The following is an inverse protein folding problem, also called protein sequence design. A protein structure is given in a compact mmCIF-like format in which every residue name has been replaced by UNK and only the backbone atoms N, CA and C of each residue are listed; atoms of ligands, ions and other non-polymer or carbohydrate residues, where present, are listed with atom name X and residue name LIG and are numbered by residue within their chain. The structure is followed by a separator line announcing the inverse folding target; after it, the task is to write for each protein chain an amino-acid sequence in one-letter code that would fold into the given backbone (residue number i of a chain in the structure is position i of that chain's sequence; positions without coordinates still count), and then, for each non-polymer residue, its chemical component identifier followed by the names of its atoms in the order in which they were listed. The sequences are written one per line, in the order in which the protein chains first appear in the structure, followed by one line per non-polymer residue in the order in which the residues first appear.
data_IF_212582859841
#
_entry.id   IF_212582859841
#
_cell.length_a   1.000
_cell.length_b   1.000
_cell.length_c   1.000
_cell.angle_alpha   90.00
_cell.angle_beta   90.00
_cell.angle_gamma   90.00
#
_symmetry.space_group_name_H-M   'P 1'
#
loop_
_entity.id
_entity.type
_entity.pdbx_description
1 polymer ?
#
# COMPACT_ATOMS: atom_id res chain seq x y z
N UNK A 1 -19.93 15.13 -45.95
CA UNK A 1 -20.16 14.22 -44.14
C UNK A 1 -18.87 14.75 -43.82
N UNK A 2 -19.22 15.41 -43.01
CA UNK A 2 -18.18 15.87 -41.96
C UNK A 2 -17.60 14.67 -41.04
N UNK A 3 -16.04 14.24 -41.67
CA UNK A 3 -15.15 13.71 -40.66
C UNK A 3 -14.97 14.26 -39.09
N UNK A 4 -15.77 13.82 -38.38
CA UNK A 4 -15.72 14.17 -36.87
C UNK A 4 -14.47 13.30 -36.44
N UNK A 5 -12.73 13.85 -36.05
CA UNK A 5 -11.80 13.28 -36.09
C UNK A 5 -12.69 12.30 -34.81
N UNK A 6 -12.27 11.47 -34.78
CA UNK A 6 -12.39 10.67 -34.31
C UNK A 6 -11.98 10.89 -32.82
N UNK A 7 -12.41 10.07 -31.60
CA UNK A 7 -11.61 10.27 -30.28
C UNK A 7 -10.33 10.54 -30.03
N UNK A 8 -9.63 11.46 -29.94
CA UNK A 8 -8.26 11.53 -29.86
C UNK A 8 -7.44 10.35 -29.12
N UNK A 9 -6.76 9.29 -30.09
CA UNK A 9 -5.96 7.88 -29.00
C UNK A 9 -5.70 8.73 -27.94
N UNK A 10 -5.84 8.08 -26.58
CA UNK A 10 -5.23 8.56 -25.92
C UNK A 10 -3.60 8.32 -26.14
N UNK A 11 -2.91 9.12 -24.76
CA UNK A 11 -1.11 9.60 -25.31
C UNK A 11 -0.73 8.14 -25.14
N UNK A 12 0.32 7.39 -25.88
CA UNK A 12 0.48 6.11 -25.32
C UNK A 12 1.82 6.77 -24.50
N UNK A 13 1.36 5.57 -23.24
CA UNK A 13 2.76 5.76 -22.01
C UNK A 13 3.53 4.52 -22.12
N UNK A 14 4.33 4.89 -22.88
CA UNK A 14 5.06 3.65 -23.20
C UNK A 14 6.42 4.28 -22.11
N UNK A 15 7.05 3.27 -21.45
CA UNK A 15 8.14 3.23 -20.58
C UNK A 15 9.06 2.24 -21.41
N UNK A 16 10.40 2.52 -21.07
CA UNK A 16 11.44 1.57 -21.70
C UNK A 16 11.45 0.22 -20.33
N UNK A 17 11.45 0.95 -19.50
CA UNK A 17 11.53 0.35 -18.28
C UNK A 17 11.05 0.44 -16.91
N UNK A 18 10.35 0.33 -16.30
CA UNK A 18 9.93 0.16 -14.79
C UNK A 18 10.76 -0.46 -13.73
N UNK A 19 11.71 0.03 -12.78
CA UNK A 19 12.69 -0.58 -12.03
C UNK A 19 12.50 -0.39 -10.69
N UNK A 20 11.25 -1.65 -9.87
CA UNK A 20 11.55 -1.63 -8.59
C UNK A 20 11.78 -2.34 -7.89
N UNK A 21 13.14 -1.59 -6.72
CA UNK A 21 14.14 -2.49 -5.98
C UNK A 21 13.11 -2.88 -5.05
N UNK A 22 12.36 -2.21 -4.76
CA UNK A 22 11.15 -2.34 -3.59
C UNK A 22 10.09 -1.58 -2.82
N UNK A 23 9.17 -2.01 -2.57
CA UNK A 23 7.63 -1.97 -2.28
C UNK A 23 6.95 -2.60 -0.98
N UNK A 24 6.74 -1.55 -0.12
CA UNK A 24 6.34 -2.09 1.26
C UNK A 24 4.44 -1.64 1.42
N UNK A 25 4.26 -2.41 2.44
CA UNK A 25 2.83 -2.20 3.00
C UNK A 25 1.94 -1.19 2.35
N UNK A 26 0.84 -1.57 1.60
CA UNK A 26 -0.18 -0.61 0.99
C UNK A 26 -0.03 0.19 -0.05
N UNK A 27 1.33 -0.48 -0.69
CA UNK A 27 1.71 0.21 -1.73
C UNK A 27 1.37 -0.54 -3.39
N UNK A 28 1.82 0.32 -4.59
CA UNK A 28 1.17 0.10 -5.56
C UNK A 28 1.50 0.73 -6.89
N UNK A 29 1.59 -0.09 -7.83
CA UNK A 29 2.43 1.09 -9.33
C UNK A 29 1.65 1.16 -10.21
N UNK A 30 1.52 2.24 -10.88
CA UNK A 30 -0.25 2.81 -11.73
C UNK A 30 0.55 3.22 -12.37
N UNK A 31 0.16 2.53 -14.06
CA UNK A 31 0.63 3.49 -15.31
C UNK A 31 -0.69 3.18 -16.17
N UNK A 32 -0.83 4.35 -16.95
CA UNK A 32 -1.68 4.45 -18.07
C UNK A 32 -3.07 5.19 -17.07
N UNK A 33 -4.14 5.23 -17.76
CA UNK A 33 -5.35 5.91 -17.32
C UNK A 33 -6.05 4.99 -16.27
N UNK A 34 -5.72 5.61 -14.62
CA UNK A 34 -6.32 4.90 -13.41
C UNK A 34 -7.24 5.05 -12.31
N UNK A 35 -8.24 4.68 -11.70
CA UNK A 35 -8.82 5.27 -10.98
C UNK A 35 -9.00 3.93 -9.65
N UNK A 36 -8.10 4.62 -8.56
CA UNK A 36 -7.97 3.83 -7.82
C UNK A 36 -8.99 4.19 -6.05
N UNK A 37 -10.32 3.82 -6.18
CA UNK A 37 -11.05 3.93 -5.00
C UNK A 37 -11.41 3.13 -4.30
N UNK A 38 -11.79 3.73 -3.21
CA UNK A 38 -11.91 2.70 -1.53
C UNK A 38 -10.57 2.06 -1.38
N UNK A 39 -9.34 2.44 -1.48
CA UNK A 39 -8.10 1.92 -1.25
C UNK A 39 -8.24 2.11 0.70
N UNK A 40 -8.47 0.62 1.03
CA UNK A 40 -8.16 1.15 2.82
C UNK A 40 -7.01 -0.25 3.37
N UNK A 41 -6.22 0.35 3.90
CA UNK A 41 -5.05 -0.20 4.88
C UNK A 41 -5.17 -0.17 6.01
N UNK A 42 -4.44 -1.53 6.64
CA UNK A 42 -5.03 -0.93 8.10
C UNK A 42 -3.61 -2.38 8.51
N UNK A 43 -2.67 -2.16 9.46
CA UNK A 43 -1.55 -2.56 9.88
C UNK A 43 -1.64 -2.43 11.51
N UNK A 44 -1.20 -3.43 12.23
CA UNK A 44 -0.67 -3.39 13.97
C UNK A 44 0.87 -4.27 13.44
N UNK A 45 1.88 -3.55 13.91
CA UNK A 45 3.14 -4.56 13.84
C UNK A 45 3.83 -4.34 15.68
N UNK A 46 3.64 -5.33 15.93
CA UNK A 46 5.04 -5.35 17.07
C UNK A 46 5.77 -5.73 16.88
N UNK A 47 6.93 -6.07 16.94
CA UNK A 47 8.29 -6.55 16.61
C UNK A 47 9.37 -6.18 18.06
N UNK A 48 10.17 -7.46 18.46
CA UNK A 48 10.87 -7.10 19.61
C UNK A 48 12.27 -6.55 18.97
N UNK A 49 12.55 -7.45 18.19
CA UNK A 49 13.73 -7.13 17.32
C UNK A 49 13.07 -5.76 16.07
N UNK A 50 11.90 -6.36 15.25
CA UNK A 50 12.22 -5.55 14.42
C UNK A 50 12.66 -6.83 12.78
N UNK A 51 12.62 -5.62 11.40
CA UNK A 51 13.71 -6.23 10.30
C UNK A 51 14.88 -5.72 10.63
N UNK A 52 15.81 -6.79 9.87
CA UNK A 52 17.25 -6.39 9.81
C UNK A 52 17.02 -7.04 8.52
N UNK A 53 18.20 -5.83 7.46
CA UNK A 53 17.51 -6.21 6.01
C UNK A 53 18.92 -5.82 5.34
N UNK A 54 19.83 -5.89 4.41
CA UNK A 54 20.70 -5.51 3.74
C UNK A 54 22.11 -6.52 4.17
N UNK A 55 23.16 -6.02 3.57
CA UNK A 55 24.28 -7.04 3.50
C UNK A 55 25.02 -6.93 4.92
N UNK A 56 25.99 -8.10 5.43
CA UNK A 56 26.80 -7.71 6.96
C UNK A 56 26.06 -7.63 8.27
N UNK A 57 24.73 -8.05 7.71
CA UNK A 57 23.99 -7.65 8.74
C UNK A 57 24.72 -8.24 10.58
N UNK A 58 25.09 -7.81 11.59
CA UNK A 58 25.63 -8.60 12.42
C UNK A 58 24.39 -8.20 14.03
N UNK A 59 24.27 -9.14 14.62
CA UNK A 59 22.85 -9.03 15.63
C UNK A 59 23.24 -9.90 16.90
N UNK A 60 24.19 -9.74 18.15
CA UNK A 60 24.60 -10.15 19.11
C UNK A 60 24.01 -10.16 20.46
N UNK A 61 23.58 -11.04 21.30
CA UNK A 61 22.95 -10.77 22.60
C UNK A 61 21.56 -10.38 22.74
N UNK A 62 20.99 -10.26 21.83
CA UNK A 62 19.88 -9.49 21.90
C UNK A 62 18.67 -10.32 22.25
N UNK A 63 18.08 -9.84 23.58
CA UNK A 63 16.79 -10.31 24.20
C UNK A 63 15.66 -9.27 23.97
N UNK A 64 14.51 -9.86 23.71
CA UNK A 64 13.52 -9.36 23.41
C UNK A 64 12.68 -9.23 23.80
N UNK A 65 11.53 -8.59 24.75
CA UNK A 65 9.88 -8.91 24.93
C UNK A 65 8.78 -7.86 24.54
N UNK A 66 8.35 -8.66 23.75
CA UNK A 66 7.02 -7.48 23.51
C UNK A 66 5.99 -7.84 24.00
N UNK A 67 5.70 -6.97 24.98
CA UNK A 67 4.52 -7.01 25.98
C UNK A 67 3.27 -6.11 25.40
N UNK A 68 1.89 -6.70 24.74
CA UNK A 68 1.22 -5.76 24.27
C UNK A 68 -0.48 -6.68 24.93
N UNK A 69 -1.03 -6.16 25.93
CA UNK A 69 -2.15 -7.19 26.96
C UNK A 69 -3.06 -5.99 26.82
N UNK A 70 -3.57 -5.62 25.73
CA UNK A 70 -4.56 -5.11 25.28
C UNK A 70 -6.08 -5.83 25.64
N UNK A 71 -7.32 -5.17 25.69
CA UNK A 71 -8.18 -6.10 25.97
C UNK A 71 -8.82 -5.97 24.35
N UNK A 72 -8.62 -4.85 23.56
CA UNK A 72 -9.07 -4.86 22.38
C UNK A 72 -8.24 -4.01 21.55
N UNK A 73 -7.20 -4.93 21.02
CA UNK A 73 -6.11 -4.71 19.33
C UNK A 73 -6.72 -4.61 18.57
N UNK A 74 -5.96 -3.28 17.96
CA UNK A 74 -6.39 -2.92 16.40
C UNK A 74 -7.74 -3.14 15.84
N UNK A 75 -8.65 -1.96 16.59
CA UNK A 75 -10.05 -2.49 16.07
C UNK A 75 -10.14 -1.31 14.61
N UNK A 76 -9.88 -2.03 12.96
CA UNK A 76 -10.15 -1.66 12.39
C UNK A 76 -11.63 -1.20 11.66
N UNK A 77 -11.98 -0.16 11.33
CA UNK A 77 -13.88 -0.04 11.06
C UNK A 77 -13.33 0.38 9.77
N UNK A 78 -13.54 -0.07 8.69
CA UNK A 78 -14.30 0.41 7.08
C UNK A 78 -14.69 1.35 7.49
N UNK A 79 -14.49 2.60 6.88
CA UNK A 79 -15.31 3.91 6.58
C UNK A 79 -16.71 3.71 5.74
N UNK A 80 -17.23 2.60 5.86
CA UNK A 80 -18.54 2.36 5.20
C UNK A 80 -19.74 2.78 6.61
N UNK A 81 -19.53 3.11 7.75
CA UNK A 81 -20.15 3.28 8.42
C UNK A 81 -21.75 4.79 7.47
N UNK A 82 -22.16 4.39 7.00
CA UNK A 82 -23.45 5.40 6.43
C UNK A 82 -24.56 5.11 7.56
N UNK A 83 -24.42 6.02 8.45
CA UNK A 83 -25.25 6.21 9.39
C UNK A 83 -25.61 7.39 9.05
N UNK A 84 -26.98 7.46 8.03
CA UNK A 84 -27.67 8.59 7.69
C UNK A 84 -28.36 7.98 6.36
N UNK A 85 -28.99 6.70 6.21
CA UNK A 85 -30.15 6.85 4.86
C UNK A 85 -31.12 5.74 5.76
N UNK A 86 -32.18 6.74 6.57
CA UNK A 86 -33.65 6.42 6.88
C UNK A 86 -34.21 7.74 6.76
#
# INVERSE_FOLDING_TARGET
MLNLPGPLDPPLIQFDSIHVNSIADASGIFIGTNAQVNWSTSSKSNSGLGEVSGEHNMVWNNINTVYDNDIIDAPYTKGDLIIGRV
#
